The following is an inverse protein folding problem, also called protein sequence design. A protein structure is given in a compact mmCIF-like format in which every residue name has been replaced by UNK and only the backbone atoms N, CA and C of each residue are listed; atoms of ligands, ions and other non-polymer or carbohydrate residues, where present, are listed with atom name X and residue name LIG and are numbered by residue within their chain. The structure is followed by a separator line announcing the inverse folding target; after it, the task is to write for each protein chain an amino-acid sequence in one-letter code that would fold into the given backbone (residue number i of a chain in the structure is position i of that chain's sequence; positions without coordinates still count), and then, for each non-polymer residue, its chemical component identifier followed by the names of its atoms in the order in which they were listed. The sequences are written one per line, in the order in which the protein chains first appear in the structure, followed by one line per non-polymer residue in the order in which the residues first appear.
data_IF_804329968538
#
_entry.id   IF_804329968538
#
_cell.length_a   1.000
_cell.length_b   1.000
_cell.length_c   1.000
_cell.angle_alpha   90.00
_cell.angle_beta   90.00
_cell.angle_gamma   90.00
#
_symmetry.space_group_name_H-M   'P 1'
#
loop_
_entity.id
_entity.type
_entity.pdbx_description
1 polymer ?
#
# COMPACT_ATOMS: atom_id res chain seq x y z
N UNK A 1 25.58 8.21 12.69
CA UNK A 1 26.11 9.48 11.53
C UNK A 1 24.83 9.72 10.44
N UNK A 2 23.78 8.39 10.01
CA UNK A 2 22.76 8.74 9.40
C UNK A 2 21.49 9.35 10.23
N UNK A 3 21.35 9.38 12.02
CA UNK A 3 20.34 9.84 12.69
C UNK A 3 20.72 11.48 12.32
N UNK A 4 22.12 11.90 12.68
CA UNK A 4 22.46 13.35 12.26
C UNK A 4 22.36 13.43 11.07
N UNK A 5 22.74 12.96 10.21
CA UNK A 5 22.07 13.53 8.60
C UNK A 5 20.62 13.56 8.35
N UNK A 6 19.90 13.17 8.75
CA UNK A 6 18.30 13.06 8.81
C UNK A 6 17.96 14.27 9.51
N UNK A 7 18.57 15.24 10.58
CA UNK A 7 18.10 16.39 10.78
C UNK A 7 18.37 17.58 9.46
N UNK A 8 19.47 16.83 9.11
CA UNK A 8 19.47 17.84 7.95
C UNK A 8 18.92 17.76 6.64
N UNK A 9 19.06 16.70 6.40
CA UNK A 9 18.15 16.03 4.93
C UNK A 9 16.43 16.18 4.99
N UNK A 10 15.88 15.75 6.26
CA UNK A 10 14.58 15.35 6.29
C UNK A 10 13.82 17.07 6.35
N UNK A 11 14.03 18.19 6.73
CA UNK A 11 13.43 19.15 6.27
C UNK A 11 12.73 19.00 4.59
N UNK A 12 14.30 18.54 4.07
CA UNK A 12 13.48 18.88 2.26
C UNK A 12 13.40 17.89 1.97
N UNK A 13 13.22 16.73 2.38
CA UNK A 13 12.50 15.39 2.06
C UNK A 13 11.42 15.40 2.37
N UNK A 14 10.91 15.89 3.40
CA UNK A 14 9.52 16.05 3.80
C UNK A 14 8.84 17.67 3.53
N UNK A 15 9.47 18.24 3.60
CA UNK A 15 8.35 19.47 2.45
C UNK A 15 8.51 19.45 0.99
N UNK A 16 9.38 18.37 0.46
CA UNK A 16 8.75 18.46 -0.97
C UNK A 16 7.36 17.04 -0.71
N UNK A 17 7.50 16.34 0.09
CA UNK A 17 6.60 15.32 0.21
C UNK A 17 5.28 16.06 0.04
N UNK A 18 5.43 17.17 1.23
CA UNK A 18 3.79 17.63 1.65
C UNK A 18 3.42 19.00 0.44
N UNK A 19 4.97 19.31 -0.30
CA UNK A 19 4.32 20.28 -1.00
C UNK A 19 3.66 19.42 -2.61
N UNK A 20 4.29 18.07 -2.63
CA UNK A 20 3.99 17.25 -3.52
C UNK A 20 1.83 16.82 -3.51
N UNK A 21 2.17 16.61 -2.32
CA UNK A 21 0.32 16.83 -1.60
C UNK A 21 -0.52 17.56 -2.08
N UNK A 22 0.11 18.96 -1.81
CA UNK A 22 -0.58 20.08 -1.62
C UNK A 22 -1.01 20.42 -3.27
N UNK A 23 -0.08 20.49 -4.25
CA UNK A 23 0.28 21.04 -5.78
C UNK A 23 -1.16 19.42 -6.30
N UNK A 24 -1.47 18.31 -5.92
CA UNK A 24 -1.69 17.09 -6.22
C UNK A 24 -3.31 17.69 -5.85
N UNK A 25 -3.54 18.23 -4.62
CA UNK A 25 -5.12 18.25 -4.18
C UNK A 25 -5.95 18.88 -5.01
N UNK A 26 -5.72 20.31 -5.53
CA UNK A 26 -6.73 20.77 -6.54
C UNK A 26 -6.65 20.13 -7.84
N UNK A 27 -5.57 19.50 -8.35
CA UNK A 27 -5.23 18.64 -9.72
C UNK A 27 -6.10 17.19 -9.42
N UNK A 28 -6.18 17.09 -8.37
CA UNK A 28 -7.24 15.47 -8.55
C UNK A 28 -8.04 16.24 -8.28
N UNK A 29 -8.90 17.06 -7.95
CA UNK A 29 -10.33 17.82 -7.66
C UNK A 29 -10.58 17.84 -9.24
N UNK A 30 -9.63 18.51 -9.85
CA UNK A 30 -10.07 19.23 -11.68
C UNK A 30 -9.90 18.31 -12.22
N UNK A 31 -9.37 16.71 -11.93
CA UNK A 31 -9.18 15.58 -12.52
C UNK A 31 -10.50 14.97 -12.66
N UNK A 32 -10.82 14.81 -11.43
CA UNK A 32 -11.85 13.90 -11.21
C UNK A 32 -13.51 14.91 -12.00
N UNK A 33 -13.51 16.50 -11.74
CA UNK A 33 -14.50 17.29 -12.31
C UNK A 33 -14.74 17.01 -13.53
N UNK A 34 -13.25 17.43 -14.55
CA UNK A 34 -13.76 17.22 -15.81
C UNK A 34 -13.50 16.12 -16.15
N UNK A 35 -12.40 15.18 -15.97
CA UNK A 35 -12.45 13.75 -16.76
C UNK A 35 -12.98 12.35 -16.01
N UNK A 36 -13.54 12.62 -14.96
CA UNK A 36 -14.19 11.55 -14.02
C UNK A 36 -12.95 10.72 -13.58
N UNK A 37 -13.24 9.33 -13.11
CA UNK A 37 -12.33 8.58 -12.31
C UNK A 37 -10.93 8.01 -13.16
N UNK A 38 -11.45 7.97 -14.12
CA UNK A 38 -10.34 7.33 -14.92
C UNK A 38 -9.34 9.18 -14.97
N UNK A 39 -9.66 10.04 -15.22
CA UNK A 39 -8.63 11.25 -14.98
C UNK A 39 -7.74 11.09 -13.43
N UNK A 40 -8.60 10.88 -12.44
CA UNK A 40 -8.65 11.52 -11.32
C UNK A 40 -7.46 10.02 -10.90
N UNK A 41 -7.43 8.89 -10.97
CA UNK A 41 -6.43 7.80 -11.20
C UNK A 41 -5.37 8.27 -11.42
N UNK A 42 -5.64 8.43 -12.92
CA UNK A 42 -3.81 9.10 -13.29
C UNK A 42 -3.27 9.66 -12.55
N UNK A 43 -3.92 10.81 -12.50
CA UNK A 43 -3.28 11.91 -11.11
C UNK A 43 -3.01 11.21 -9.85
N UNK A 44 -3.46 10.49 -9.35
CA UNK A 44 -2.97 9.96 -8.40
C UNK A 44 -2.01 8.70 -8.59
N UNK A 45 -1.60 7.97 -9.80
CA UNK A 45 -0.62 7.65 -10.02
C UNK A 45 0.76 8.32 -9.94
N UNK A 46 0.49 9.41 -11.36
CA UNK A 46 1.88 10.45 -10.77
C UNK A 46 1.37 10.98 -9.79
N UNK A 47 1.11 11.56 -8.96
CA UNK A 47 1.29 11.86 -7.47
C UNK A 47 1.85 10.76 -7.15
N UNK A 48 1.62 9.48 -7.00
CA UNK A 48 2.53 8.56 -6.43
C UNK A 48 4.24 8.56 -6.60
N UNK A 49 4.56 8.45 -8.11
CA UNK A 49 6.03 8.89 -8.71
C UNK A 49 6.32 9.61 -8.15
N UNK A 50 5.79 10.93 -7.69
CA UNK A 50 6.52 11.91 -7.18
C UNK A 50 6.46 11.60 -5.55
N UNK A 51 6.00 11.45 -4.83
CA UNK A 51 5.60 10.90 -3.50
C UNK A 51 6.87 9.80 -3.37
N UNK A 52 7.15 8.96 -4.84
CA UNK A 52 8.59 8.19 -4.31
C UNK A 52 9.84 8.93 -4.18
N UNK A 53 9.64 10.27 -5.35
CA UNK A 53 11.10 10.89 -5.61
C UNK A 53 11.42 11.20 -4.31
N UNK A 54 10.13 11.71 -3.26
CA UNK A 54 11.03 12.87 -2.50
C UNK A 54 11.61 12.22 -1.15
N UNK A 55 11.98 10.33 -0.93
CA UNK A 55 12.82 10.14 -0.50
C UNK A 55 14.32 9.95 -0.73
N UNK A 56 14.70 10.19 -2.14
CA UNK A 56 15.79 10.47 -2.54
C UNK A 56 16.19 11.50 -1.96
N UNK A 57 15.28 12.73 -1.88
CA UNK A 57 15.78 13.82 -0.97
C UNK A 57 16.68 13.91 0.61
N UNK A 58 16.73 12.42 1.00
CA UNK A 58 16.73 12.16 2.07
C UNK A 58 18.44 10.90 2.32
N UNK A 59 18.64 10.75 0.76
CA UNK A 59 19.39 9.73 0.35
C UNK A 59 19.08 8.63 0.30
N UNK A 60 17.67 8.25 0.61
CA UNK A 60 16.90 6.95 1.02
C UNK A 60 16.55 6.24 -0.92
N UNK A 61 17.31 4.98 -0.68
CA UNK A 61 15.96 4.34 -2.37
C UNK A 61 15.18 3.73 -1.92
N UNK A 62 14.67 2.86 -3.56
CA UNK A 62 13.60 2.51 -3.83
C UNK A 62 13.95 1.36 -4.21
N UNK A 63 13.25 0.30 -4.34
CA UNK A 63 14.00 -0.49 -5.06
C UNK A 63 12.95 -1.75 -5.35
N UNK A 64 12.27 -1.54 -6.44
CA UNK A 64 10.66 -2.06 -6.70
C UNK A 64 10.94 -3.50 -7.22
N UNK A 65 10.76 -4.62 -7.37
CA UNK A 65 11.14 -5.99 -7.80
C UNK A 65 9.67 -6.70 -8.01
N UNK A 66 9.57 -6.93 -9.48
CA UNK A 66 8.40 -7.45 -9.91
C UNK A 66 8.76 -8.56 -11.24
N UNK A 67 9.19 -10.19 -11.12
CA UNK A 67 9.40 -10.81 -11.58
C UNK A 67 8.58 -11.99 -12.21
N UNK A 68 7.32 -11.80 -11.64
CA UNK A 68 6.00 -12.10 -11.90
C UNK A 68 5.07 -12.06 -13.10
N UNK A 69 4.75 -12.80 -14.33
CA UNK A 69 3.55 -12.35 -14.94
C UNK A 69 2.40 -12.05 -14.62
N UNK A 70 2.22 -11.39 -13.55
CA UNK A 70 0.62 -11.00 -13.25
C UNK A 70 -0.28 -10.78 -14.32
N UNK A 71 -1.47 -11.20 -13.99
CA UNK A 71 -2.56 -10.97 -15.17
C UNK A 71 -3.11 -9.42 -15.06
N UNK A 72 -3.04 -8.54 -16.21
CA UNK A 72 -4.06 -7.24 -16.25
C UNK A 72 -5.70 -7.88 -16.76
N UNK A 73 -6.51 -7.07 -15.69
CA UNK A 73 -7.96 -7.20 -16.08
C UNK A 73 -8.80 -8.46 -15.42
N UNK A 74 -7.67 -9.45 -14.37
CA UNK A 74 -8.30 -10.24 -13.50
C UNK A 74 -8.02 -9.45 -12.21
N UNK A 75 -9.20 -9.18 -11.41
CA UNK A 75 -8.91 -8.71 -10.27
C UNK A 75 -7.39 -9.48 -8.81
N UNK A 76 -6.73 -8.51 -8.26
CA UNK A 76 -6.04 -8.89 -7.40
C UNK A 76 -6.21 -8.60 -6.42
N UNK A 77 -5.39 -9.51 -5.10
CA UNK A 77 -5.32 -8.91 -3.68
C UNK A 77 -4.57 -9.60 -3.81
N UNK A 78 -3.58 -7.41 -3.62
CA UNK A 78 -2.31 -7.88 -2.74
C UNK A 78 -2.22 -7.76 -1.40
N UNK A 79 -1.30 -8.81 -0.70
CA UNK A 79 -1.14 -9.13 0.32
C UNK A 79 0.31 -8.35 0.64
N UNK A 80 0.30 -7.74 1.56
CA UNK A 80 1.92 -7.34 2.35
C UNK A 80 2.25 -7.21 3.74
N UNK A 81 3.30 -7.35 3.75
CA UNK A 81 3.47 -6.95 5.35
C UNK A 81 3.61 -5.68 5.54
N UNK A 82 3.66 -5.01 6.95
CA UNK A 82 3.53 -3.12 6.96
C UNK A 82 4.63 -2.65 7.75
N UNK A 83 5.09 -1.88 7.49
CA UNK A 83 6.72 -1.21 8.25
C UNK A 83 6.16 -0.02 8.34
N UNK A 84 5.64 0.93 7.57
CA UNK A 84 6.12 2.28 7.50
C UNK A 84 4.58 3.03 6.51
N UNK A 85 4.51 4.43 6.77
CA UNK A 85 3.45 4.92 5.72
C UNK A 85 4.09 5.34 4.54
N UNK A 86 5.84 4.78 4.27
CA UNK A 86 5.70 5.16 2.83
C UNK A 86 5.82 3.62 2.15
N UNK A 87 5.19 2.63 2.53
CA UNK A 87 4.50 1.50 1.96
C UNK A 87 3.93 1.36 0.88
N UNK A 88 2.82 2.49 0.94
CA UNK A 88 1.99 2.90 -0.26
C UNK A 88 2.37 3.49 -1.38
N UNK A 89 2.91 4.73 -1.45
CA UNK A 89 3.48 5.17 -2.58
C UNK A 89 4.29 4.13 -3.74
N UNK A 90 5.04 3.30 -3.14
CA UNK A 90 6.04 2.66 -4.14
C UNK A 90 4.92 1.72 -4.93
N UNK A 91 4.12 0.93 -3.78
CA UNK A 91 2.75 -0.22 -4.45
C UNK A 91 1.91 0.62 -5.22
N UNK A 92 1.42 1.59 -5.43
CA UNK A 92 0.80 2.85 -5.80
C UNK A 92 0.86 2.88 -7.52
N UNK A 93 2.48 3.05 -7.07
CA UNK A 93 3.31 3.76 -8.42
C UNK A 93 3.72 2.75 -9.50
N UNK A 94 4.24 1.46 -8.79
CA UNK A 94 4.62 0.48 -9.41
C UNK A 94 3.56 -0.65 -9.99
N UNK A 95 2.73 -0.63 -9.01
CA UNK A 95 1.24 -1.79 -9.77
C UNK A 95 0.27 -1.00 -10.30
N UNK A 96 0.62 0.45 -10.45
CA UNK A 96 -0.71 1.17 -11.53
C UNK A 96 -1.42 0.46 -12.15
N UNK A 97 -0.86 -0.10 -13.00
CA UNK A 97 -1.79 -1.22 -13.90
C UNK A 97 -2.73 -2.02 -13.51
N UNK A 98 -2.51 -2.13 -12.36
CA UNK A 98 -3.41 -3.17 -11.14
C UNK A 98 -4.94 -2.57 -10.54
N UNK A 99 -4.30 -1.06 -10.89
CA UNK A 99 -5.66 -0.23 -10.40
C UNK A 99 -5.72 -0.64 -8.78
N UNK A 100 -4.96 -0.61 -8.23
CA UNK A 100 -4.55 -1.61 -6.46
C UNK A 100 -5.21 -0.90 -5.54
N UNK A 101 -6.16 -0.55 -4.79
CA UNK A 101 -6.77 -0.01 -4.20
C UNK A 101 -6.78 -0.57 -2.62
N UNK A 102 -6.61 0.64 -1.86
CA UNK A 102 -6.30 0.60 -0.53
C UNK A 102 -7.33 -0.09 0.39
N UNK A 103 -7.04 -1.04 1.23
CA UNK A 103 -7.95 -0.93 2.70
C UNK A 103 -7.61 -0.12 3.65
N UNK A 104 -8.04 1.15 4.33
CA UNK A 104 -7.87 2.24 5.13
C UNK A 104 -8.63 2.46 5.90
N UNK A 105 -7.85 3.49 7.22
CA UNK A 105 -8.30 3.77 8.04
C UNK A 105 -9.68 4.42 7.46
N UNK A 106 -10.64 4.87 8.74
CA UNK A 106 -11.77 5.67 8.20
C UNK A 106 -11.37 7.49 8.78
N UNK A 107 -9.97 7.03 9.65
CA UNK A 107 -9.78 8.38 10.39
C UNK A 107 -9.04 9.32 9.37
N UNK A 108 -8.17 8.63 8.43
CA UNK A 108 -7.55 8.74 7.39
C UNK A 108 -8.31 9.44 6.03
N UNK A 109 -9.76 8.94 5.97
CA UNK A 109 -10.03 9.79 5.27
C UNK A 109 -10.71 11.57 5.63
N UNK A 110 -9.82 12.17 6.61
CA UNK A 110 -9.86 13.69 6.84
C UNK A 110 -8.78 14.37 7.26
N UNK A 111 -8.14 15.25 6.58
CA UNK A 111 -7.32 16.44 7.01
C UNK A 111 -5.93 16.52 6.41
N UNK A 112 -5.99 15.38 5.69
CA UNK A 112 -4.85 15.06 4.83
C UNK A 112 -4.86 15.75 3.41
N UNK A 113 -4.35 16.76 2.95
CA UNK A 113 -4.04 17.15 1.59
C UNK A 113 -3.94 15.74 0.65
N UNK A 114 -4.71 15.90 -0.73
CA UNK A 114 -4.59 14.83 -1.25
C UNK A 114 -4.86 13.19 -1.26
N UNK A 115 -4.18 12.86 0.36
CA UNK A 115 -4.60 11.00 0.85
C UNK A 115 -5.71 10.89 0.84
N UNK A 116 -6.63 12.43 1.72
CA UNK A 116 -7.63 12.17 2.40
C UNK A 116 -8.93 12.01 1.29
N UNK A 117 -8.38 12.98 0.16
CA UNK A 117 -9.38 13.16 -0.76
C UNK A 117 -9.70 12.29 -1.61
N UNK A 118 -8.32 11.60 -1.70
CA UNK A 118 -8.16 10.24 -2.34
C UNK A 118 -8.69 8.63 -1.93
N UNK A 119 -8.70 8.75 -0.77
CA UNK A 119 -9.16 7.82 0.17
C UNK A 119 -10.78 7.89 0.17
N UNK A 120 -11.40 9.36 -0.15
CA UNK A 120 -13.26 9.39 -0.78
C UNK A 120 -13.24 9.07 -1.89
N UNK A 121 -12.37 9.23 -2.88
CA UNK A 121 -13.17 9.73 -4.26
C UNK A 121 -12.11 8.06 -5.19
N UNK A 122 -11.30 7.50 -4.28
CA UNK A 122 -10.24 6.47 -5.14
C UNK A 122 -11.21 5.09 -4.98
N UNK A 123 -12.01 5.06 -4.66
CA UNK A 123 -12.79 3.71 -4.59
C UNK A 123 -12.50 2.36 -3.48
N UNK A 124 -11.11 2.50 -2.89
CA UNK A 124 -11.12 1.74 -1.54
C UNK A 124 -11.54 1.33 -0.72
N UNK A 125 -11.50 0.71 0.14
CA UNK A 125 -12.53 0.47 1.67
C UNK A 125 -11.86 1.31 2.71
N UNK A 126 -12.51 2.28 3.12
CA UNK A 126 -12.57 3.11 4.75
C UNK A 126 -12.64 1.96 5.75
N UNK A 127 -12.16 1.35 6.44
CA UNK A 127 -12.84 0.40 7.51
C UNK A 127 -12.60 1.39 8.93
N UNK A 128 -13.76 1.15 10.08
CA UNK A 128 -13.89 1.41 11.09
C UNK A 128 -13.02 0.12 12.08
N UNK A 129 -12.11 0.62 13.24
CA UNK A 129 -11.49 -0.59 13.78
C UNK A 129 -12.53 -0.65 14.52
N UNK A 130 -13.08 0.35 15.21
CA UNK A 130 -14.22 0.69 16.20
C UNK A 130 -15.45 -0.50 16.53
N UNK A 131 -15.49 -0.58 14.63
CA UNK A 131 -17.09 -1.46 13.83
C UNK A 131 -16.66 -2.80 13.03
N UNK A 132 -16.33 -3.68 13.60
CA UNK A 132 -15.93 -4.40 13.22
C UNK A 132 -17.08 -4.86 11.73
N UNK A 133 -18.57 -4.93 12.21
CA UNK A 133 -19.66 -4.56 11.50
C UNK A 133 -19.38 -4.26 10.22
N UNK A 134 -19.28 -2.78 10.57
CA UNK A 134 -19.47 -1.75 9.54
C UNK A 134 -18.38 -2.03 8.52
N UNK A 135 -17.09 -2.42 8.87
CA UNK A 135 -15.70 -2.70 8.64
C UNK A 135 -16.21 -4.05 7.48
N UNK A 136 -16.52 -4.93 8.18
CA UNK A 136 -16.80 -6.21 6.82
C UNK A 136 -18.10 -6.01 5.91
N UNK A 137 -19.08 -4.88 6.26
CA UNK A 137 -19.85 -4.21 5.14
C UNK A 137 -19.18 -3.49 4.10
N UNK A 138 -18.30 -2.64 4.45
CA UNK A 138 -17.91 -2.09 3.43
C UNK A 138 -16.13 -2.56 2.84
N UNK A 139 -15.63 -3.69 3.13
CA UNK A 139 -14.52 -4.41 2.52
C UNK A 139 -15.69 -5.46 1.27
N UNK A 140 -17.28 -5.66 1.90
CA UNK A 140 -17.91 -6.36 1.10
C UNK A 140 -18.35 -5.41 -0.17
N UNK A 141 -18.33 -3.94 -0.17
CA UNK A 141 -18.87 -3.45 -1.35
C UNK A 141 -17.80 -3.13 -1.94
N UNK A 142 -16.57 -3.16 -1.40
CA UNK A 142 -14.99 -3.12 -2.30
C UNK A 142 -15.44 -4.73 -2.48
N UNK A 143 -15.35 -5.22 -2.24
CA UNK A 143 -15.22 -6.57 -2.88
C UNK A 143 -15.98 -6.83 -4.85
N UNK A 144 -17.44 -6.13 -4.36
CA UNK A 144 -17.99 -6.07 -5.25
C UNK A 144 -17.20 -4.83 -6.25
N UNK A 145 -16.86 -3.81 -5.59
CA UNK A 145 -16.36 -3.38 -6.79
C UNK A 145 -15.01 -3.28 -7.43
N UNK A 146 -14.18 -4.52 -6.99
CA UNK A 146 -13.05 -5.07 -7.58
C UNK A 146 -13.34 -5.98 -8.61
N UNK A 147 -14.80 -6.64 -8.59
CA UNK A 147 -15.07 -8.05 -9.18
C UNK A 147 -15.52 -6.85 -10.50
N UNK A 148 -16.68 -5.95 -10.52
CA UNK A 148 -17.11 -4.94 -11.30
C UNK A 148 -15.83 -4.44 -12.08
N UNK A 149 -15.09 -4.08 -11.92
CA UNK A 149 -14.13 -3.23 -12.77
C UNK A 149 -13.07 -3.46 -12.79
N UNK A 150 -12.53 -5.28 -12.50
CA UNK A 150 -11.17 -6.42 -12.60
C UNK A 150 -10.31 -4.84 -11.39
N UNK A 151 -10.48 -4.92 -10.42
CA UNK A 151 -9.77 -3.65 -9.57
C UNK A 151 -8.50 -4.73 -9.08
N UNK A 152 -7.01 -4.25 -8.56
CA UNK A 152 -6.58 -4.90 -7.31
C UNK A 152 -7.37 -4.11 -5.94
N UNK A 153 -7.23 -5.20 -5.10
CA UNK A 153 -6.79 -4.42 -3.40
C UNK A 153 -5.76 -4.64 -2.76
N UNK A 154 -5.18 -3.60 -2.46
CA UNK A 154 -4.21 -3.19 -1.13
C UNK A 154 -4.36 -3.91 0.08
N UNK A 155 -3.98 -4.97 1.03
CA UNK A 155 -4.11 -5.07 2.29
C UNK A 155 -3.18 -5.33 3.06
N UNK A 156 -2.82 -4.84 4.11
CA UNK A 156 -2.25 -5.21 5.21
C UNK A 156 -2.75 -6.37 6.45
N UNK A 157 -2.18 -7.56 6.09
CA UNK A 157 -3.25 -8.19 7.17
C UNK A 157 -2.44 -8.51 8.53
N UNK A 158 -1.35 -7.65 8.89
CA UNK A 158 -0.88 -7.77 10.02
C UNK A 158 -1.92 -6.21 10.75
N UNK A 159 -2.80 -5.63 10.34
CA UNK A 159 -3.10 -4.97 10.74
C UNK A 159 -2.77 -3.29 11.68
N UNK A 160 -1.59 -3.96 11.92
CA UNK A 160 -0.39 -2.78 12.31
C UNK A 160 0.88 -2.75 12.08
N UNK A 161 1.42 -1.41 11.44
CA UNK A 161 2.79 -1.31 11.60
C UNK A 161 3.92 -2.49 12.09
N UNK A 162 4.46 -2.78 11.57
CA UNK A 162 5.61 -3.11 12.27
C UNK A 162 6.78 -2.26 12.90
N UNK A 163 7.59 -2.15 13.85
CA UNK A 163 8.59 -0.91 14.51
C UNK A 163 9.86 -1.63 14.61
N UNK A 164 10.08 -3.13 14.44
CA UNK A 164 11.37 -3.80 14.05
C UNK A 164 11.81 -4.32 12.80
N UNK A 165 10.55 -3.99 12.15
CA UNK A 165 10.78 -4.68 11.02
C UNK A 165 10.10 -6.46 10.85
N UNK A 166 9.83 -7.21 11.73
CA UNK A 166 9.72 -8.33 11.98
C UNK A 166 8.16 -8.48 11.54
N UNK A 167 7.69 -9.62 10.64
CA UNK A 167 6.76 -9.27 10.08
C UNK A 167 5.64 -10.76 11.73
N UNK A 168 4.36 -9.57 11.45
CA UNK A 168 3.44 -10.17 12.35
C UNK A 168 2.50 -11.72 11.71
N UNK A 169 1.36 -12.26 12.66
CA UNK A 169 0.89 -12.40 11.78
C UNK A 169 -0.44 -12.02 11.02
N UNK A 170 -0.67 -12.98 10.23
CA UNK A 170 -1.91 -12.46 9.00
C UNK A 170 -3.27 -12.43 9.40
N UNK A 171 -4.09 -11.48 9.48
CA UNK A 171 -5.42 -12.30 9.71
C UNK A 171 -6.43 -12.07 8.27
N UNK A 172 -6.56 -13.81 8.37
CA UNK A 172 -7.59 -13.64 6.85
C UNK A 172 -8.95 -12.78 6.89
N UNK A 173 -9.36 -12.39 7.71
CA UNK A 173 -11.11 -12.33 7.94
C UNK A 173 -11.06 -11.20 6.64
N UNK A 174 -10.04 -10.16 6.45
CA UNK A 174 -10.55 -9.14 5.48
C UNK A 174 -10.83 -9.78 4.10
N UNK A 175 -9.32 -10.63 3.73
CA UNK A 175 -8.89 -11.40 2.68
C UNK A 175 -10.42 -12.48 2.43
N UNK A 176 -10.66 -13.13 3.06
CA UNK A 176 -11.87 -13.78 2.89
C UNK A 176 -13.45 -13.27 2.19
N UNK A 177 -13.58 -11.93 3.07
CA UNK A 177 -14.39 -11.05 2.97
C UNK A 177 -14.42 -10.50 1.08
N UNK A 178 -12.99 -10.19 0.97
CA UNK A 178 -13.15 -9.63 -0.12
C UNK A 178 -13.35 -11.07 -1.41
N UNK A 179 -12.43 -12.21 -1.06
CA UNK A 179 -13.24 -13.47 -1.53
C UNK A 179 -14.26 -13.82 -1.89
N UNK A 180 -14.70 -13.89 -1.28
CA UNK A 180 -16.43 -14.12 -1.13
C UNK A 180 -17.16 -13.32 -2.13
N UNK A 181 -16.53 -12.02 -2.60
CA UNK A 181 -16.91 -10.80 -3.17
C UNK A 181 -16.20 -11.22 -4.84
N UNK A 182 -15.37 -11.68 -4.64
CA UNK A 182 -14.57 -11.47 -5.83
C UNK A 182 -13.61 -12.89 -5.91
N UNK A 183 -14.38 -14.25 -6.10
CA UNK A 183 -13.56 -15.59 -5.99
C UNK A 183 -12.34 -15.68 -6.82
N UNK A 184 -12.87 -15.11 -7.89
CA UNK A 184 -11.63 -15.42 -8.72
C UNK A 184 -10.42 -14.15 -9.10
N UNK A 185 -10.32 -13.86 -7.78
CA UNK A 185 -9.26 -12.90 -6.92
C UNK A 185 -7.95 -13.34 -7.07
N UNK A 186 -7.05 -13.01 -7.46
CA UNK A 186 -5.75 -13.81 -7.54
C UNK A 186 -5.34 -13.49 -6.24
N UNK A 187 -4.34 -14.21 -5.11
CA UNK A 187 -3.40 -13.58 -4.08
C UNK A 187 -2.31 -13.45 -4.36
N UNK A 188 -1.58 -12.04 -4.42
CA UNK A 188 -0.32 -11.81 -4.24
C UNK A 188 0.62 -11.53 -2.70
N UNK A 189 1.82 -12.17 -2.64
CA UNK A 189 2.54 -11.48 -1.56
C UNK A 189 2.99 -10.67 -1.98
N UNK A 190 3.28 -9.45 -1.16
CA UNK A 190 4.51 -8.51 -1.84
C UNK A 190 5.53 -8.52 -0.20
N UNK A 191 6.74 -8.77 -0.64
CA UNK A 191 7.18 -8.73 1.11
C UNK A 191 7.77 -6.86 0.61
N UNK A 192 8.06 -6.69 1.87
CA UNK A 192 8.36 -5.28 2.23
C UNK A 192 9.60 -5.06 3.12
N UNK A 193 10.84 -4.61 2.47
CA UNK A 193 12.10 -4.81 3.40
C UNK A 193 12.54 -3.35 3.70
N UNK A 194 13.23 -2.90 5.31
CA UNK A 194 13.60 -2.15 5.63
C UNK A 194 12.89 -0.32 5.56
N UNK A 195 11.40 -0.22 5.02
CA UNK A 195 11.15 0.59 5.28
C UNK A 195 10.88 1.28 6.69
N UNK A 196 10.63 0.31 7.47
CA UNK A 196 10.76 0.63 8.88
C UNK A 196 11.58 1.94 9.38
N UNK A 197 12.77 1.39 8.86
CA UNK A 197 14.25 2.27 8.95
C UNK A 197 13.82 3.69 8.91
N UNK A 198 13.30 3.92 7.76
CA UNK A 198 12.63 5.01 7.15
C UNK A 198 12.21 6.48 8.62
N UNK A 199 11.55 5.50 9.43
CA UNK A 199 11.04 6.17 10.48
C UNK A 199 11.72 5.38 11.89
N UNK A 200 12.32 4.95 11.71
CA UNK A 200 13.24 4.48 13.32
C UNK A 200 12.87 5.64 14.32
N UNK A 201 13.23 6.65 14.23
CA UNK A 201 13.49 7.84 14.78
C UNK A 201 12.15 8.46 15.10
N UNK A 202 10.81 7.79 14.79
CA UNK A 202 9.63 8.69 14.64
C UNK A 202 9.70 9.38 13.27
N UNK A 203 8.95 10.55 12.87
CA UNK A 203 8.55 11.03 11.83
C UNK A 203 9.48 11.90 11.66
N UNK A 204 10.27 12.54 12.44
CA UNK A 204 11.11 13.28 12.70
C UNK A 204 12.54 12.97 13.40
N UNK A 205 13.49 13.17 13.16
CA UNK A 205 14.02 12.94 11.73
C UNK A 205 13.93 11.58 11.08
N UNK A 206 13.57 11.91 10.21
CA UNK A 206 13.52 10.35 9.16
C UNK A 206 15.26 10.28 9.15
N UNK A 207 15.30 8.44 9.08
CA UNK A 207 16.28 8.07 8.63
C UNK A 207 17.16 8.39 7.03
N UNK A 208 18.67 8.42 6.80
CA UNK A 208 18.84 8.67 5.56
C UNK A 208 19.90 7.44 4.74
N UNK A 209 19.91 7.50 3.83
CA UNK A 209 20.69 6.99 2.85
C UNK A 209 20.44 4.82 3.53
N UNK A 210 18.41 4.62 3.59
CA UNK A 210 18.16 3.37 3.67
C UNK A 210 17.38 3.14 2.03
N UNK A 211 18.22 1.92 2.23
CA UNK A 211 17.66 0.99 0.82
C UNK A 211 16.53 0.25 1.25
N UNK A 212 15.94 0.36 0.61
CA UNK A 212 13.93 0.07 0.92
C UNK A 212 13.60 -0.50 -0.20
N UNK A 213 13.17 -2.03 -0.22
CA UNK A 213 13.08 -3.07 -1.03
C UNK A 213 11.69 -3.69 -1.32
N UNK A 214 10.66 -3.48 -2.28
CA UNK A 214 9.13 -4.18 -2.28
C UNK A 214 9.17 -5.05 -3.73
N UNK A 215 9.59 -6.72 -3.17
CA UNK A 215 9.43 -7.22 -3.82
C UNK A 215 7.90 -8.24 -3.98
N UNK A 216 7.66 -8.16 -5.36
CA UNK A 216 6.49 -9.45 -5.53
C UNK A 216 6.43 -10.94 -5.94
N UNK A 217 6.16 -11.39 -4.71
CA UNK A 217 6.23 -12.74 -4.90
C UNK A 217 5.45 -13.45 -5.51
N UNK A 218 5.92 -15.22 -5.67
CA UNK A 218 5.16 -16.12 -5.93
C UNK A 218 3.77 -15.63 -6.29
N UNK A 219 2.73 -15.86 -7.60
CA UNK A 219 1.28 -15.73 -6.75
C UNK A 219 0.79 -17.12 -6.30
N UNK A 220 -0.59 -16.79 -5.98
CA UNK A 220 -1.39 -17.80 -5.42
C UNK A 220 -2.97 -18.41 -5.71
N UNK A 221 -3.36 -19.00 -6.45
CA UNK A 221 -4.14 -18.97 -6.83
C UNK A 221 -5.51 -19.50 -5.94
N UNK A 222 -7.12 -18.85 -6.02
CA UNK A 222 -7.56 -18.70 -4.80
C UNK A 222 -8.59 -20.32 -4.58
N UNK A 223 -8.47 -21.02 -5.81
CA UNK A 223 -9.17 -22.63 -5.81
C UNK A 223 -8.09 -23.28 -5.12
N UNK A 224 -7.16 -23.43 -4.62
CA UNK A 224 -6.26 -24.22 -3.91
C UNK A 224 -5.57 -24.84 -2.82
N UNK A 225 -7.26 -24.18 -1.68
CA UNK A 225 -7.09 -24.41 -0.25
C UNK A 225 -8.09 -23.42 0.48
N UNK A 226 -8.61 -23.56 1.90
CA UNK A 226 -9.22 -22.61 2.31
C UNK A 226 -8.28 -21.64 2.34
N UNK A 227 -9.06 -20.30 2.74
CA UNK A 227 -8.15 -18.57 3.05
C UNK A 227 -7.66 -18.51 3.76
N UNK A 228 -7.18 -19.34 5.05
CA UNK A 228 -6.51 -19.64 6.41
C UNK A 228 -4.88 -20.23 5.32
N UNK A 229 -4.91 -21.11 5.07
CA UNK A 229 -3.77 -21.63 4.04
C UNK A 229 -3.27 -20.70 2.94
N UNK A 230 -4.15 -20.03 2.09
CA UNK A 230 -3.70 -19.41 1.08
C UNK A 230 -3.02 -18.10 2.26
N UNK A 231 -3.53 -17.26 3.10
CA UNK A 231 -3.17 -16.51 3.82
C UNK A 231 -1.23 -16.85 4.18
N UNK A 232 -2.02 -17.56 5.43
CA UNK A 232 -0.63 -18.26 5.96
C UNK A 232 0.49 -18.55 4.87
N UNK A 233 0.49 -19.68 3.64
CA UNK A 233 1.33 -19.67 2.82
C UNK A 233 2.13 -18.58 2.21
N UNK A 234 0.80 -17.29 1.98
CA UNK A 234 1.63 -15.64 1.93
C UNK A 234 2.07 -15.50 2.93
N UNK A 235 2.13 -15.36 4.13
CA UNK A 235 2.72 -14.86 4.89
C UNK A 235 3.58 -15.60 5.21
N UNK A 236 4.15 -17.14 4.89
CA UNK A 236 5.40 -17.95 5.24
C UNK A 236 6.04 -17.11 3.80
N UNK A 237 5.64 -17.18 3.07
CA UNK A 237 6.79 -16.88 1.62
C UNK A 237 6.99 -14.95 1.86
N UNK A 238 6.44 -14.15 2.62
CA UNK A 238 6.75 -13.14 2.70
C UNK A 238 7.88 -13.08 3.92
N UNK A 239 7.20 -13.71 5.17
CA UNK A 239 8.55 -13.94 6.43
C UNK A 239 9.55 -14.38 5.29
N UNK A 240 9.81 -15.74 5.06
CA UNK A 240 11.01 -16.15 4.20
C UNK A 240 11.84 -15.22 3.70
N UNK A 241 11.51 -14.25 3.13
CA UNK A 241 12.05 -12.95 2.30
C UNK A 241 12.49 -12.24 2.85
N UNK A 242 11.80 -11.40 3.99
CA UNK A 242 11.92 -10.55 5.00
C UNK A 242 13.15 -10.72 5.48
N UNK A 243 13.31 -11.97 6.20
CA UNK A 243 14.28 -12.53 7.12
C UNK A 243 15.51 -13.03 6.66
N UNK A 244 15.71 -13.28 5.79
CA UNK A 244 16.79 -13.58 4.77
C UNK A 244 17.36 -12.49 4.81
N UNK A 245 16.76 -11.32 4.08
CA UNK A 245 17.73 -10.40 4.18
C UNK A 245 18.08 -9.16 5.93
N UNK A 246 17.58 -9.51 6.65
CA UNK A 246 17.82 -9.41 8.12
C UNK A 246 19.36 -9.77 8.11
N UNK A 247 19.07 -10.96 7.91
CA UNK A 247 20.40 -12.11 8.20
C UNK A 247 21.74 -11.49 7.82
#
# INVERSE_FOLDING_TARGET
MRKFLGYILSPIAISVFFLFLLIFHPLQWICLKLGGYAAHKRCVDILNFFLVTSVYFAGNTVHFKNEQNLPVGRPIIFMANHQSLFDIPPMIFFLWKYHAKFVSKVELAKGIPSISFNLRHGGGANIDRKDPRGSIMELSKFGTRMKDNNWGAMIFPEGTRSKDGHVKTFQSAGIATLLKKCPNALLVPVAITDSWKLIQYGMYPLNTFTPMTWEVLEPIEPSTGTVDELVKLAEDRIRAKVEKLQA
#
